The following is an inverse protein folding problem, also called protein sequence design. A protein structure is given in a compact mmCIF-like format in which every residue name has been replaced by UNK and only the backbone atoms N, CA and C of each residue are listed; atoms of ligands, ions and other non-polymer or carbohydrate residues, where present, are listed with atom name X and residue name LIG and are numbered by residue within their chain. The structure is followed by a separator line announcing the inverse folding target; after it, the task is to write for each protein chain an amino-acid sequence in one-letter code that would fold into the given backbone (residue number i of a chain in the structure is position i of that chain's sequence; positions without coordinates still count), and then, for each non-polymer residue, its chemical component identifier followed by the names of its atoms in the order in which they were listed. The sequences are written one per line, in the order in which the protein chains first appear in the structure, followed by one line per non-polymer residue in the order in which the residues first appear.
data_IF_345724711283
#
_entry.id   IF_345724711283
#
_cell.length_a   1.000
_cell.length_b   1.000
_cell.length_c   1.000
_cell.angle_alpha   90.00
_cell.angle_beta   90.00
_cell.angle_gamma   90.00
#
_symmetry.space_group_name_H-M   'P 1'
#
loop_
_entity.id
_entity.type
_entity.pdbx_description
1 polymer ?
#
# COMPACT_ATOMS: atom_id res chain seq x y z
N UNK A 1 -59.25 -36.95 -0.25
CA UNK A 1 -58.34 -37.75 -0.01
C UNK A 1 -57.15 -37.93 -0.90
N UNK A 2 -56.17 -36.86 -0.72
CA UNK A 2 -54.44 -36.72 0.22
C UNK A 2 -54.19 -37.53 0.06
N UNK A 3 -52.89 -37.61 -0.50
CA UNK A 3 -52.25 -36.47 0.03
C UNK A 3 -50.90 -36.51 -1.07
N UNK A 4 -50.66 -35.05 -0.99
CA UNK A 4 -49.72 -34.50 -1.92
C UNK A 4 -48.55 -34.75 -0.60
N UNK A 5 -47.28 -35.23 -0.99
CA UNK A 5 -46.12 -35.34 -0.40
C UNK A 5 -44.93 -34.72 -0.92
N UNK A 6 -44.86 -33.17 -0.26
CA UNK A 6 -44.04 -32.50 -0.66
C UNK A 6 -42.35 -32.86 -1.13
N UNK A 7 -42.14 -32.38 -1.91
CA UNK A 7 -40.56 -31.93 -2.13
C UNK A 7 -40.54 -30.68 -1.43
N UNK A 8 -39.87 -31.47 -0.32
CA UNK A 8 -39.09 -30.02 0.21
C UNK A 8 -37.45 -30.44 0.43
N UNK A 9 -37.59 -28.94 -0.49
CA UNK A 9 -36.44 -28.29 -1.17
C UNK A 9 -35.52 -28.04 0.70
N UNK A 10 -34.59 -28.79 0.78
CA UNK A 10 -33.14 -28.24 1.77
C UNK A 10 -31.86 -28.80 1.48
N UNK A 11 -31.05 -28.16 0.82
CA UNK A 11 -30.99 -26.57 1.00
C UNK A 11 -29.78 -26.64 1.89
N UNK A 12 -28.53 -27.31 2.12
CA UNK A 12 -27.68 -27.18 2.72
C UNK A 12 -26.68 -28.34 2.43
N UNK A 13 -25.50 -28.03 1.53
CA UNK A 13 -24.66 -29.05 1.58
C UNK A 13 -23.66 -28.24 2.08
N UNK A 14 -23.35 -28.52 3.64
CA UNK A 14 -22.69 -27.51 4.48
C UNK A 14 -21.22 -27.48 3.97
N UNK A 15 -20.85 -25.94 3.89
CA UNK A 15 -19.34 -26.01 3.23
C UNK A 15 -18.41 -26.87 4.49
N UNK A 16 -17.76 -27.64 3.79
CA UNK A 16 -16.71 -28.39 4.46
C UNK A 16 -16.13 -27.82 5.25
N UNK A 17 -15.16 -28.00 6.35
CA UNK A 17 -14.22 -27.41 7.49
C UNK A 17 -12.91 -26.88 6.27
N UNK A 18 -12.72 -27.62 5.46
CA UNK A 18 -11.80 -27.13 4.12
C UNK A 18 -12.07 -25.94 3.31
N UNK A 19 -13.19 -26.00 2.86
CA UNK A 19 -13.89 -24.93 2.30
C UNK A 19 -14.02 -23.11 3.53
N UNK A 20 -14.15 -23.18 3.83
CA UNK A 20 -14.41 -22.45 5.48
C UNK A 20 -12.77 -21.88 5.88
N UNK A 21 -11.68 -23.23 5.82
CA UNK A 21 -10.31 -22.51 6.04
C UNK A 21 -9.89 -22.24 4.38
N UNK A 22 -10.04 -22.32 3.53
CA UNK A 22 -9.46 -22.05 2.13
C UNK A 22 -10.23 -20.56 2.07
N UNK A 23 -11.51 -20.25 2.79
CA UNK A 23 -11.95 -18.57 2.34
C UNK A 23 -11.14 -17.83 3.48
N UNK A 24 -11.12 -18.74 4.79
CA UNK A 24 -10.44 -18.11 5.81
C UNK A 24 -8.84 -17.16 5.29
N UNK A 25 -8.48 -18.30 4.40
CA UNK A 25 -6.57 -18.02 3.99
C UNK A 25 -6.45 -16.89 3.28
N UNK A 26 -7.35 -17.04 2.13
CA UNK A 26 -7.54 -16.23 1.24
C UNK A 26 -8.15 -15.15 1.65
N UNK A 27 -9.21 -14.33 2.14
CA UNK A 27 -9.33 -13.44 2.73
C UNK A 27 -8.29 -12.97 3.80
N UNK A 28 -7.64 -13.63 4.45
CA UNK A 28 -6.57 -13.14 5.18
C UNK A 28 -5.29 -12.50 4.41
N UNK A 29 -5.12 -13.14 2.91
CA UNK A 29 -3.90 -13.12 2.10
C UNK A 29 -4.58 -11.55 1.25
N UNK A 30 -5.64 -11.46 0.79
CA UNK A 30 -5.98 -10.03 0.40
C UNK A 30 -6.41 -9.42 0.97
N UNK A 31 -6.52 -9.40 2.56
CA UNK A 31 -6.95 -7.96 3.00
C UNK A 31 -5.37 -7.58 3.49
N UNK A 32 -4.42 -8.72 3.81
CA UNK A 32 -2.65 -8.03 4.26
C UNK A 32 -2.03 -7.28 2.95
N UNK A 33 -2.45 -7.75 1.42
CA UNK A 33 -2.04 -7.42 0.46
C UNK A 33 -2.60 -6.27 0.35
N UNK A 34 -4.10 -5.96 0.54
CA UNK A 34 -4.67 -4.59 0.35
C UNK A 34 -3.78 -3.51 1.55
N UNK A 35 -3.54 -4.16 2.79
CA UNK A 35 -2.69 -3.42 3.73
C UNK A 35 -1.69 -3.01 3.49
N UNK A 36 -1.08 -3.92 2.64
CA UNK A 36 0.64 -3.56 2.17
C UNK A 36 0.10 -2.54 1.06
N UNK A 37 -0.70 -2.69 -0.32
CA UNK A 37 -0.73 -1.84 -1.03
C UNK A 37 -1.16 0.03 -0.50
N UNK A 38 -1.96 -0.14 0.32
CA UNK A 38 -2.52 1.14 1.16
C UNK A 38 -1.27 1.39 2.07
N UNK A 39 -0.01 1.09 2.49
CA UNK A 39 0.70 1.59 3.26
C UNK A 39 1.42 1.93 2.38
N UNK A 40 2.44 1.34 1.06
CA UNK A 40 3.02 1.50 0.41
C UNK A 40 3.38 2.72 -0.37
N UNK A 41 1.50 3.06 -0.40
CA UNK A 41 1.00 4.47 -1.34
C UNK A 41 1.29 5.21 -0.80
N UNK A 42 1.01 5.91 0.58
CA UNK A 42 0.99 6.10 1.41
C UNK A 42 2.41 7.01 2.05
N UNK A 43 3.01 5.91 1.98
CA UNK A 43 5.01 5.92 2.37
C UNK A 43 5.49 6.44 1.04
N UNK A 44 4.61 6.31 0.02
CA UNK A 44 5.62 7.38 -1.23
C UNK A 44 5.15 8.36 -1.33
N UNK A 45 3.73 8.80 -0.88
CA UNK A 45 3.43 10.03 -0.59
C UNK A 45 4.16 10.88 0.34
N UNK A 46 4.31 10.48 1.80
CA UNK A 46 5.07 11.29 2.42
C UNK A 46 6.62 11.48 2.48
N UNK A 47 7.02 10.05 1.81
CA UNK A 47 8.70 10.56 0.94
C UNK A 47 8.81 11.85 0.06
N UNK A 48 7.87 11.75 -0.82
CA UNK A 48 7.62 12.38 -1.89
C UNK A 48 7.47 14.00 -0.93
N UNK A 49 6.92 14.17 -0.39
CA UNK A 49 6.65 15.46 0.66
C UNK A 49 8.02 15.83 1.31
N UNK A 50 8.07 15.01 2.18
CA UNK A 50 9.72 15.16 2.66
C UNK A 50 10.74 15.75 1.82
N UNK A 51 11.11 14.73 0.61
CA UNK A 51 11.76 15.13 -0.41
C UNK A 51 11.80 16.82 -1.28
N UNK A 52 10.66 17.02 -1.12
CA UNK A 52 9.85 18.16 -1.80
C UNK A 52 10.91 19.14 -1.19
N UNK A 53 10.61 19.03 0.44
CA UNK A 53 11.35 20.04 1.21
C UNK A 53 12.62 20.53 1.21
N UNK A 54 13.51 19.12 0.63
CA UNK A 54 14.91 19.66 0.06
C UNK A 54 15.39 19.91 -1.41
N UNK A 55 13.88 19.86 -1.93
CA UNK A 55 14.15 20.42 -3.19
C UNK A 55 13.13 21.65 -3.28
N UNK A 56 13.45 22.55 -2.31
CA UNK A 56 12.94 24.38 -2.24
C UNK A 56 11.69 23.82 -2.92
N UNK A 57 10.73 23.00 -2.83
CA UNK A 57 8.94 22.94 -2.99
C UNK A 57 8.17 23.09 -2.11
N UNK A 58 7.36 24.15 -2.36
CA UNK A 58 5.65 23.93 -0.99
C UNK A 58 4.89 24.04 -1.53
N UNK A 59 3.28 23.69 -0.98
CA UNK A 59 2.16 23.79 -1.13
C UNK A 59 1.91 23.24 -2.45
N UNK A 60 1.51 23.84 -3.47
CA UNK A 60 0.65 22.73 -4.49
C UNK A 60 2.01 21.83 -5.29
N UNK A 61 3.20 22.03 -5.27
CA UNK A 61 4.61 21.71 -5.96
C UNK A 61 4.74 20.95 -5.15
N UNK A 62 4.68 20.99 -3.90
CA UNK A 62 5.19 19.91 -2.89
C UNK A 62 4.49 18.30 -3.38
N UNK A 63 2.67 18.92 -2.66
CA UNK A 63 1.84 17.96 -2.97
C UNK A 63 1.81 17.25 -4.82
N UNK A 64 2.13 18.02 -5.40
CA UNK A 64 2.70 17.12 -7.15
C UNK A 64 3.57 16.40 -7.42
N UNK A 65 4.13 17.11 -6.70
CA UNK A 65 6.11 16.14 -6.99
C UNK A 65 5.46 14.60 -6.08
N UNK A 66 5.20 15.04 -4.41
CA UNK A 66 4.52 14.07 -3.76
C UNK A 66 3.76 12.75 -4.44
N UNK A 67 2.78 13.86 -5.94
CA UNK A 67 1.89 12.48 -6.27
C UNK A 67 2.98 11.61 -7.60
N UNK A 68 4.16 12.46 -7.81
CA UNK A 68 4.76 11.83 -8.98
C UNK A 68 5.75 10.72 -8.28
N UNK A 69 6.44 10.87 -6.90
CA UNK A 69 6.91 10.19 -6.13
C UNK A 69 5.77 8.57 -6.04
N UNK A 70 4.34 8.82 -6.06
CA UNK A 70 3.17 7.69 -5.93
C UNK A 70 3.85 6.84 -7.30
N UNK A 71 3.84 7.30 -7.97
CA UNK A 71 3.44 7.23 -9.54
C UNK A 71 5.08 6.54 -10.19
N UNK A 72 5.91 6.84 -9.78
CA UNK A 72 6.91 6.02 -10.20
C UNK A 72 7.05 4.37 -9.51
N UNK A 73 6.41 4.50 -8.62
CA UNK A 73 6.53 3.16 -8.08
C UNK A 73 5.53 2.04 -8.52
N UNK A 74 5.48 2.15 -10.18
CA UNK A 74 4.38 1.50 -10.85
C UNK A 74 5.62 0.62 -12.17
N UNK A 75 6.94 0.68 -12.17
CA UNK A 75 7.92 0.28 -13.19
C UNK A 75 8.23 -1.01 -13.00
N UNK A 76 8.77 -1.13 -11.45
CA UNK A 76 9.17 -2.44 -11.41
C UNK A 76 8.29 -3.09 -9.71
N UNK A 77 8.46 -4.28 -9.50
CA UNK A 77 8.11 -5.17 -7.93
C UNK A 77 9.05 -4.65 -7.09
N UNK A 78 8.64 -3.99 -6.37
CA UNK A 78 9.86 -3.78 -5.04
C UNK A 78 9.55 -1.67 -4.98
N UNK A 79 10.27 -1.52 -4.38
CA UNK A 79 10.54 0.10 -4.33
C UNK A 79 11.66 0.63 -4.60
N UNK A 80 12.48 0.48 -5.79
CA UNK A 80 13.39 0.89 -5.94
C UNK A 80 13.48 2.23 -7.13
N UNK A 81 12.20 1.87 -7.58
CA UNK A 81 11.85 3.07 -8.29
C UNK A 81 11.86 4.54 -7.83
N UNK A 82 10.84 4.36 -6.63
CA UNK A 82 11.19 5.12 -5.68
C UNK A 82 12.26 5.96 -5.41
N UNK A 83 13.00 5.21 -4.87
CA UNK A 83 14.50 5.32 -4.36
C UNK A 83 15.49 6.35 -5.21
N UNK A 84 15.39 5.61 -6.71
CA UNK A 84 15.93 5.59 -7.92
C UNK A 84 15.35 7.28 -8.11
N UNK A 85 14.12 7.55 -8.73
CA UNK A 85 13.71 8.74 -8.78
C UNK A 85 13.97 9.82 -7.58
N UNK A 86 14.12 9.71 -6.26
CA UNK A 86 14.90 10.62 -5.62
C UNK A 86 15.88 10.94 -5.53
N UNK A 87 16.72 9.46 -5.37
CA UNK A 87 18.07 9.63 -5.98
C UNK A 87 18.32 10.98 -7.10
N UNK A 88 18.14 10.70 -8.21
CA UNK A 88 18.03 11.03 -9.59
C UNK A 88 17.52 12.59 -9.00
N UNK A 89 16.68 13.28 -8.38
CA UNK A 89 15.83 14.35 -8.19
C UNK A 89 17.23 15.03 -7.06
N UNK A 90 17.71 14.33 -5.94
CA UNK A 90 18.53 14.85 -4.96
C UNK A 90 19.94 15.41 -5.84
N UNK A 91 20.28 14.27 -6.74
CA UNK A 91 21.59 14.91 -7.56
C UNK A 91 21.77 15.67 -8.30
N UNK A 92 20.34 15.87 -8.89
CA UNK A 92 20.02 16.99 -10.15
C UNK A 92 20.08 18.49 -9.09
N UNK A 93 19.47 18.46 -8.32
CA UNK A 93 19.15 19.40 -7.46
C UNK A 93 20.56 20.13 -6.22
N UNK A 94 21.32 19.05 -6.13
CA UNK A 94 22.69 18.86 -5.38
C UNK A 94 22.51 18.81 -3.91
N UNK A 95 21.59 17.99 -3.79
CA UNK A 95 20.74 17.85 -2.41
C UNK A 95 22.06 16.73 -1.73
N UNK A 96 22.90 16.97 -0.71
CA UNK A 96 23.18 16.13 0.24
C UNK A 96 22.74 15.01 0.85
N UNK A 97 21.79 14.58 0.64
CA UNK A 97 21.71 12.77 1.25
C UNK A 97 22.18 12.14 0.60
N UNK A 98 22.76 10.87 1.07
CA UNK A 98 22.89 9.83 1.38
C UNK A 98 22.04 8.74 1.02
N UNK A 99 22.14 7.41 0.18
CA UNK A 99 21.22 6.88 -0.27
C UNK A 99 21.12 5.99 1.32
N UNK A 100 21.94 5.78 2.14
CA UNK A 100 21.63 5.11 3.48
C UNK A 100 20.20 6.20 3.99
N UNK A 101 20.75 7.61 4.08
CA UNK A 101 19.61 8.17 4.76
C UNK A 101 18.55 8.07 4.40
N UNK A 102 18.08 8.41 2.65
CA UNK A 102 16.89 8.03 2.17
C UNK A 102 16.44 6.99 2.29
N UNK A 103 17.52 5.43 2.64
CA UNK A 103 16.54 4.62 2.46
C UNK A 103 16.21 4.59 4.32
N UNK A 104 16.80 4.54 5.08
CA UNK A 104 15.95 4.77 6.47
C UNK A 104 15.15 5.66 6.11
N UNK A 105 14.83 6.48 5.79
CA UNK A 105 13.89 7.31 5.75
C UNK A 105 12.70 6.85 5.15
N UNK A 106 12.75 5.69 3.76
CA UNK A 106 11.90 5.33 3.07
C UNK A 106 11.44 4.01 4.62
N UNK A 107 12.23 3.28 5.14
CA UNK A 107 11.87 2.67 6.49
C UNK A 107 11.34 3.05 7.73
N UNK A 108 11.86 4.63 8.04
CA UNK A 108 10.64 5.34 9.17
C UNK A 108 9.55 5.25 8.55
N UNK A 109 9.34 6.07 7.21
CA UNK A 109 8.05 6.14 6.77
C UNK A 109 6.53 5.36 6.62
N UNK A 110 7.64 4.26 6.50
CA UNK A 110 6.46 2.80 6.10
C UNK A 110 6.20 2.74 7.51
N UNK A 111 6.97 2.35 8.70
CA UNK A 111 6.41 2.55 9.74
C UNK A 111 4.74 3.65 10.39
N UNK A 112 5.21 4.76 9.98
CA UNK A 112 4.29 6.20 10.01
C UNK A 112 3.41 5.28 9.26
N UNK A 113 3.37 4.98 7.93
CA UNK A 113 2.33 4.82 6.97
C UNK A 113 1.38 3.56 7.56
N UNK A 114 1.85 2.35 8.17
CA UNK A 114 1.03 1.54 8.99
C UNK A 114 0.32 2.07 10.16
N UNK A 115 0.90 2.88 10.97
CA UNK A 115 0.55 3.38 12.24
C UNK A 115 -0.85 4.52 11.50
N UNK A 116 -0.19 5.30 10.70
CA UNK A 116 -1.90 5.87 10.36
C UNK A 116 -2.89 5.37 9.42
N UNK A 117 -2.67 3.72 8.84
CA UNK A 117 -3.64 3.26 8.49
C UNK A 117 -4.24 2.39 9.51
N UNK A 118 -3.40 2.40 10.68
CA UNK A 118 -4.39 1.84 11.88
C UNK A 118 -4.78 2.59 13.03
N UNK A 119 -4.60 3.74 12.80
CA UNK A 119 -5.27 5.00 13.96
C UNK A 119 -5.95 5.90 12.81
N UNK A 120 -6.41 6.19 11.67
CA UNK A 120 -7.11 6.69 10.58
C UNK A 120 -8.11 6.36 10.56
N UNK A 121 -8.48 5.21 10.84
CA UNK A 121 -9.67 3.64 10.35
C UNK A 121 -10.85 4.47 11.21
#
# INVERSE_FOLDING_TARGET
MEGNEAFQKSGDIGMSTFDKREEGFESKFAHDEELRFKATARRNKLLGLWAAEFLGKSGADAEEYAKEVVRSDFEEPGDEDVFRKIRADFDAAKVEQSDHQIRRTMDELMHKAVDQLQNEG
#
